data_IF_894560029624
#
_entry.id   IF_894560029624
#
_cell.length_a   1.000
_cell.length_b   1.000
_cell.length_c   1.000
_cell.angle_alpha   90.00
_cell.angle_beta   90.00
_cell.angle_gamma   90.00
#
_symmetry.space_group_name_H-M   'P 1'
#
loop_
_entity.id
_entity.type
_entity.pdbx_description
1 polymer ?
#
# COMPACT_ATOMS: atom_id res chain seq x y z
N UNK A 1 13.07 -20.34 -1.29
CA UNK A 1 12.57 -18.91 -1.19
C UNK A 1 11.50 -18.24 -1.10
N UNK A 2 10.67 -18.24 -2.13
CA UNK A 2 9.53 -17.40 -1.65
C UNK A 2 9.13 -17.22 -0.45
N UNK A 3 8.74 -18.82 0.34
CA UNK A 3 8.23 -18.43 1.71
C UNK A 3 9.20 -17.84 2.53
N UNK A 4 10.69 -17.51 2.43
CA UNK A 4 11.40 -16.96 2.98
C UNK A 4 10.87 -15.18 2.95
N UNK A 5 10.71 -14.78 1.91
CA UNK A 5 10.29 -13.33 1.44
C UNK A 5 8.86 -13.60 2.48
N UNK A 6 8.13 -14.42 2.20
CA UNK A 6 6.75 -14.35 3.03
C UNK A 6 6.36 -13.75 4.35
N UNK A 7 7.62 -14.82 4.92
CA UNK A 7 7.37 -14.73 6.32
C UNK A 7 8.36 -13.57 6.99
N UNK A 8 9.68 -13.41 6.48
CA UNK A 8 10.35 -11.69 6.23
C UNK A 8 9.24 -10.57 6.31
N UNK A 9 8.44 -10.62 5.29
CA UNK A 9 7.21 -9.72 5.16
C UNK A 9 6.42 -9.52 6.36
N UNK A 10 5.98 -10.75 7.32
CA UNK A 10 5.41 -10.30 8.17
C UNK A 10 6.49 -10.29 9.30
N UNK A 11 7.78 -10.29 9.62
CA UNK A 11 8.63 -9.92 10.81
C UNK A 11 8.62 -8.76 10.54
N UNK A 12 8.69 -7.68 9.26
CA UNK A 12 8.90 -6.62 9.40
C UNK A 12 7.30 -5.71 9.18
N UNK A 13 5.98 -6.51 8.90
CA UNK A 13 5.05 -5.79 9.87
C UNK A 13 5.01 -5.66 10.65
N UNK A 14 5.29 -6.53 11.69
CA UNK A 14 4.81 -6.63 13.34
C UNK A 14 6.09 -5.79 13.60
N UNK A 15 7.11 -5.49 13.21
CA UNK A 15 8.51 -4.49 13.85
C UNK A 15 7.79 -3.36 13.26
N UNK A 16 6.79 -2.82 13.03
CA UNK A 16 6.53 -1.34 12.50
C UNK A 16 7.64 -1.23 11.55
N UNK A 17 8.56 -2.01 10.47
CA UNK A 17 8.93 -1.70 9.42
C UNK A 17 8.34 -1.67 7.98
N UNK A 18 7.37 -0.45 7.84
CA UNK A 18 6.62 -0.57 6.71
C UNK A 18 7.13 -0.90 5.40
N UNK A 19 8.10 0.20 5.11
CA UNK A 19 8.98 0.29 4.29
C UNK A 19 9.79 -0.98 3.58
N UNK A 20 9.94 -2.00 4.68
CA UNK A 20 10.77 -3.23 4.08
C UNK A 20 9.96 -4.16 4.26
N UNK A 21 8.78 -4.47 4.82
CA UNK A 21 7.58 -4.72 4.58
C UNK A 21 6.95 -4.88 3.33
N UNK A 22 6.41 -3.69 2.49
CA UNK A 22 6.04 -3.47 1.04
C UNK A 22 7.16 -3.99 0.32
N UNK A 23 8.74 -3.85 0.21
CA UNK A 23 9.56 -4.24 -0.67
C UNK A 23 9.80 -5.60 -0.33
N UNK A 24 9.84 -6.57 1.22
CA UNK A 24 9.53 -8.05 1.07
C UNK A 24 8.24 -8.50 0.48
N UNK A 25 7.42 -8.29 0.47
CA UNK A 25 6.45 -8.41 -0.27
C UNK A 25 6.53 -7.98 -1.83
N UNK A 26 6.80 -7.04 -2.13
CA UNK A 26 7.74 -7.26 -4.13
C UNK A 26 8.62 -8.40 -4.25
N UNK A 27 9.62 -8.45 -3.46
CA UNK A 27 10.52 -9.88 -3.53
C UNK A 27 9.78 -10.74 -3.83
N UNK A 28 8.65 -11.41 -2.49
CA UNK A 28 7.97 -12.45 -2.50
C UNK A 28 7.33 -12.86 -3.94
N UNK A 29 6.34 -11.51 -4.53
CA UNK A 29 5.31 -11.30 -5.67
C UNK A 29 6.36 -11.87 -6.71
N UNK A 30 7.78 -11.89 -7.18
CA UNK A 30 8.68 -11.61 -7.97
C UNK A 30 9.03 -13.37 -8.13
N UNK A 31 9.31 -13.59 -7.00
CA UNK A 31 10.06 -15.10 -6.23
C UNK A 31 9.00 -16.15 -6.98
N UNK A 32 7.61 -15.93 -6.50
CA UNK A 32 6.22 -16.76 -6.38
C UNK A 32 6.01 -17.22 -7.80
N UNK A 33 6.05 -16.62 -8.50
CA UNK A 33 5.83 -16.37 -10.24
C UNK A 33 6.28 -17.54 -10.79
N UNK A 34 7.93 -17.27 -10.20
CA UNK A 34 8.49 -17.74 -11.02
C UNK A 34 9.04 -19.55 -10.49
N UNK A 35 8.60 -19.33 -8.88
CA UNK A 35 9.03 -20.85 -8.82
C UNK A 35 7.75 -21.89 -8.68
N UNK A 36 6.35 -20.99 -8.64
CA UNK A 36 5.36 -21.85 -8.37
C UNK A 36 4.63 -22.28 -9.59
N UNK A 37 4.71 -23.37 -10.09
CA UNK A 37 4.36 -23.67 -11.37
C UNK A 37 2.68 -23.74 -11.49
N UNK A 38 2.03 -23.92 -10.61
CA UNK A 38 0.56 -23.70 -10.22
C UNK A 38 -0.29 -22.86 -9.66
N UNK A 39 0.57 -21.80 -10.44
CA UNK A 39 0.01 -20.33 -9.27
C UNK A 39 -1.60 -19.79 -9.96
N UNK A 40 -2.65 -19.27 -9.22
CA UNK A 40 -3.84 -19.23 -9.68
C UNK A 40 -3.70 -17.77 -9.84
N UNK A 41 -4.70 -16.96 -11.35
CA UNK A 41 -4.79 -16.16 -11.38
C UNK A 41 -4.99 -14.46 -10.52
N UNK A 42 -6.01 -15.72 -9.85
CA UNK A 42 -6.83 -15.04 -8.31
C UNK A 42 -5.64 -15.01 -7.04
N UNK A 43 -4.74 -15.98 -6.99
CA UNK A 43 -3.43 -15.67 -6.25
C UNK A 43 -2.65 -14.58 -6.79
N UNK A 44 -2.20 -14.68 -8.02
CA UNK A 44 -1.40 -13.53 -8.34
C UNK A 44 -1.92 -12.44 -8.13
N UNK A 45 -3.66 -11.88 -8.10
CA UNK A 45 -4.49 -11.05 -8.20
C UNK A 45 -4.09 -10.34 -6.40
N UNK A 46 -4.28 -11.39 -5.73
CA UNK A 46 -4.24 -11.37 -4.53
C UNK A 46 -3.16 -10.86 -3.40
N UNK A 47 -1.67 -11.32 -4.20
CA UNK A 47 -0.51 -10.50 -4.29
C UNK A 47 -0.11 -9.31 -4.54
N UNK A 48 -0.38 -9.55 -5.92
CA UNK A 48 -0.61 -8.06 -6.58
C UNK A 48 -1.32 -6.92 -5.67
N UNK A 49 -2.22 -6.69 -5.34
CA UNK A 49 -3.15 -6.02 -4.59
C UNK A 49 -2.42 -6.09 -3.47
N UNK A 50 -1.98 -7.10 -2.23
CA UNK A 50 -1.29 -6.36 -1.18
C UNK A 50 -0.09 -5.73 -1.07
N UNK A 51 0.56 -5.50 -2.42
CA UNK A 51 2.16 -5.30 -2.33
C UNK A 51 1.13 -3.69 -2.82
N UNK A 52 0.54 -3.37 -4.20
CA UNK A 52 0.19 -2.17 -3.99
C UNK A 52 -0.31 -1.54 -3.16
N UNK A 53 -1.24 -1.83 -1.89
CA UNK A 53 -1.63 -1.64 -1.06
C UNK A 53 -1.15 -1.49 0.25
N UNK A 54 0.16 -2.21 0.45
CA UNK A 54 1.30 -2.07 1.27
C UNK A 54 2.18 -0.57 0.82
N UNK A 55 2.34 -0.43 -0.49
CA UNK A 55 3.18 0.52 -0.78
C UNK A 55 2.82 1.75 -0.58
N UNK A 56 1.21 1.82 -0.55
CA UNK A 56 0.55 2.69 -0.53
C UNK A 56 0.23 3.23 0.80
N UNK A 57 0.22 2.44 1.96
CA UNK A 57 0.10 2.68 3.07
C UNK A 57 0.89 2.72 3.74
N UNK A 58 2.66 2.48 3.12
CA UNK A 58 3.68 3.45 3.49
C UNK A 58 3.56 4.74 4.14
N UNK A 59 3.35 5.28 5.81
CA UNK A 59 3.71 6.51 6.02
C UNK A 59 4.16 7.98 5.15
N UNK A 60 3.51 8.85 5.04
CA UNK A 60 4.10 9.77 4.33
C UNK A 60 5.40 10.68 5.39
N UNK A 61 6.70 10.77 5.30
CA UNK A 61 7.60 11.62 5.79
C UNK A 61 7.16 12.45 6.61
N UNK A 62 7.53 12.88 7.75
CA UNK A 62 6.78 14.37 8.27
C UNK A 62 7.59 15.49 7.61
N UNK A 63 6.68 16.59 7.40
CA UNK A 63 7.44 17.52 6.63
C UNK A 63 7.84 18.46 7.08
N UNK A 64 9.13 18.08 7.84
CA UNK A 64 10.28 19.01 8.82
C UNK A 64 10.79 19.99 7.96
N UNK A 65 10.55 21.21 8.48
CA UNK A 65 11.85 21.99 8.50
C UNK A 65 13.34 21.78 8.77
N UNK A 66 13.82 22.13 7.66
CA UNK A 66 15.11 21.78 7.42
C UNK A 66 15.75 22.34 8.54
N UNK A 67 16.26 23.17 9.30
CA UNK A 67 16.15 23.60 10.83
C UNK A 67 16.51 22.51 11.84
N UNK A 68 15.07 21.58 12.15
CA UNK A 68 14.96 20.32 12.82
C UNK A 68 15.80 19.25 12.26
N UNK A 69 16.59 18.93 10.76
CA UNK A 69 17.07 18.03 10.58
C UNK A 69 18.45 17.91 10.64
N UNK A 70 19.12 18.90 11.28
CA UNK A 70 20.20 18.99 11.59
C UNK A 70 20.82 19.07 13.37
N UNK A 71 19.47 19.01 14.19
CA UNK A 71 19.46 18.58 15.14
C UNK A 71 19.78 16.96 15.91
N UNK A 72 19.29 16.23 14.39
CA UNK A 72 19.54 14.75 15.03
C UNK A 72 21.02 13.90 15.19
N UNK A 73 21.56 14.07 15.94
CA UNK A 73 22.92 12.99 15.89
C UNK A 73 22.52 11.77 16.24
N UNK A 74 21.24 11.17 16.54
CA UNK A 74 20.70 9.88 16.36
C UNK A 74 20.80 9.53 15.04
N UNK A 75 20.50 10.12 13.91
CA UNK A 75 20.45 9.27 12.57
C UNK A 75 21.30 8.69 12.13
N UNK A 76 22.65 8.40 12.62
CA UNK A 76 23.78 7.66 13.00
C UNK A 76 23.23 6.10 12.54
N UNK A 77 22.83 5.98 14.07
CA UNK A 77 22.37 4.88 14.40
C UNK A 77 21.18 4.02 13.70
N UNK A 78 20.25 5.02 13.02
CA UNK A 78 18.76 4.86 12.32
C UNK A 78 19.36 4.21 11.21
N UNK A 79 20.41 5.04 10.05
CA UNK A 79 20.87 4.36 8.90
C UNK A 79 21.20 3.24 8.99
N UNK A 80 23.07 2.88 10.32
CA UNK A 80 23.56 1.85 9.78
C UNK A 80 22.06 0.00 10.32
N UNK A 81 21.16 -0.11 10.86
CA UNK A 81 20.16 -0.17 10.88
C UNK A 81 19.55 -0.70 9.93
N UNK A 82 18.83 0.57 9.23
CA UNK A 82 18.01 0.18 8.08
C UNK A 82 19.25 -0.41 6.60
N UNK A 83 20.41 -0.06 6.84
CA UNK A 83 21.08 -1.28 5.69
C UNK A 83 21.20 -1.85 6.22
N UNK A 84 21.19 -3.02 7.36
CA UNK A 84 20.91 -4.40 7.64
C UNK A 84 20.07 -4.59 7.16
N UNK A 85 18.53 -4.15 7.72
CA UNK A 85 17.72 -4.65 7.23
C UNK A 85 17.50 -4.54 5.77
N UNK A 86 18.25 -4.17 4.86
CA UNK A 86 17.87 -3.92 3.48
C UNK A 86 19.09 -5.08 3.04
N UNK A 87 19.77 -5.19 3.19
CA UNK A 87 20.74 -6.82 3.63
C UNK A 87 19.93 -7.82 3.50
N UNK A 88 18.99 -7.78 4.41
CA UNK A 88 17.93 -8.88 4.59
C UNK A 88 17.57 -9.48 3.23
N UNK A 89 16.88 -8.18 2.91
CA UNK A 89 16.10 -8.30 1.49
C UNK A 89 16.88 -8.62 0.35
N UNK A 90 18.76 -8.64 0.10
CA UNK A 90 19.57 -8.53 -0.61
C UNK A 90 19.32 -7.26 -1.57
N UNK A 91 18.83 -6.00 -0.72
CA UNK A 91 18.61 -4.46 -1.68
C UNK A 91 20.24 -3.95 -1.48
N UNK A 92 21.27 -3.18 -1.92
CA UNK A 92 21.73 -2.07 -1.61
C UNK A 92 21.79 -1.07 -0.82
N UNK A 93 20.79 -0.77 -1.23
CA UNK A 93 20.52 0.77 -0.43
C UNK A 93 18.97 0.26 0.38
N UNK A 94 18.60 1.40 1.08
CA UNK A 94 17.46 1.14 2.19
C UNK A 94 16.28 1.49 0.99
N UNK A 95 14.90 0.74 1.21
CA UNK A 95 13.50 1.45 0.73
C UNK A 95 13.30 2.65 0.77
N UNK A 96 13.09 3.33 0.01
CA UNK A 96 11.72 4.78 0.41
C UNK A 96 11.06 4.95 -0.27
N UNK A 97 10.04 5.45 -0.14
CA UNK A 97 8.63 5.37 -0.49
C UNK A 97 8.35 5.78 -2.04
N UNK A 98 9.29 6.62 -2.00
CA UNK A 98 9.52 7.36 -3.69
C UNK A 98 10.22 6.14 -4.39
N UNK A 99 11.38 5.35 -4.13
CA UNK A 99 11.97 3.98 -4.85
C UNK A 99 10.67 2.91 -5.03
N UNK A 100 10.27 2.68 -4.14
CA UNK A 100 9.06 1.77 -4.23
C UNK A 100 7.73 1.51 -5.38
N UNK A 101 7.52 3.04 -4.84
CA UNK A 101 6.15 3.35 -6.06
C UNK A 101 6.80 3.52 -7.49
N UNK A 102 8.06 4.35 -7.56
CA UNK A 102 8.98 4.34 -9.22
C UNK A 102 8.58 2.80 -9.17
N UNK A 103 9.08 1.50 -8.72
CA UNK A 103 9.35 0.34 -8.99
C UNK A 103 7.98 -0.25 -9.21
N UNK A 104 6.93 0.13 -8.29
CA UNK A 104 5.11 -0.27 -8.82
C UNK A 104 5.09 0.35 -9.98
N UNK A 105 5.34 1.60 -10.68
CA UNK A 105 5.19 2.14 -11.67
C UNK A 105 6.85 1.56 -12.87
N UNK A 106 7.43 1.25 -12.81
CA UNK A 106 7.76 0.59 -13.57
C UNK A 106 7.79 -1.06 -13.99
N UNK A 107 7.46 -1.58 -12.94
CA UNK A 107 6.51 -3.31 -13.36
C UNK A 107 5.40 -4.08 -13.83
N UNK A 108 5.72 -3.50 -14.89
CA UNK A 108 4.48 -4.29 -16.76
C UNK A 108 3.83 -4.91 -16.01
N UNK A 109 4.50 -5.89 -15.26
CA UNK A 109 3.20 -7.74 -15.15
C UNK A 109 2.81 -6.72 -13.93
N UNK A 110 2.91 -6.23 -13.37
CA UNK A 110 2.19 -5.65 -12.04
C UNK A 110 0.96 -4.77 -11.98
N UNK A 111 1.48 -4.04 -12.98
CA UNK A 111 0.57 -3.09 -13.43
C UNK A 111 -0.53 -3.70 -14.34
N UNK A 112 -0.60 -4.63 -14.93
CA UNK A 112 -1.60 -5.16 -15.71
C UNK A 112 -2.24 -6.17 -14.74
N UNK A 113 -1.98 -7.00 -13.67
CA UNK A 113 -2.81 -8.01 -12.39
C UNK A 113 -3.59 -6.88 -12.10
N UNK A 114 -2.84 -5.57 -11.84
CA UNK A 114 -3.96 -4.72 -11.06
C UNK A 114 -4.98 -4.04 -11.73
N UNK A 115 -4.44 -3.27 -13.16
CA UNK A 115 -5.50 -3.17 -13.93
C UNK A 115 -6.25 -4.34 -14.29
N UNK A 116 -6.41 -5.16 -14.02
CA UNK A 116 -7.35 -6.79 -14.57
C UNK A 116 -7.83 -6.74 -13.08
N UNK A 117 -7.75 -6.76 -12.43
CA UNK A 117 -8.33 -6.94 -10.92
C UNK A 117 -9.46 -5.41 -10.86
N UNK A 118 -8.70 -4.41 -10.97
CA UNK A 118 -9.45 -3.10 -11.06
C UNK A 118 -10.80 -3.50 -12.53
N UNK A 119 -10.61 -3.83 -13.42
CA UNK A 119 -11.40 -4.04 -14.66
C UNK A 119 -13.04 -5.27 -14.23
N UNK A 120 -12.08 -6.17 -12.74
CA UNK A 120 -13.05 -7.89 -12.82
C UNK A 120 -14.27 -6.87 -11.85
N UNK A 121 -13.86 -5.66 -10.72
CA UNK A 121 -14.35 -5.10 -9.97
C UNK A 121 -14.94 -4.04 -10.28
N UNK A 122 -14.42 -3.00 -10.91
CA UNK A 122 -14.93 -1.58 -11.17
C UNK A 122 -16.66 -1.34 -10.90
N UNK A 123 -17.00 -1.83 -12.22
CA UNK A 123 -18.81 -1.56 -12.32
C UNK A 123 -19.42 -2.51 -10.53
N UNK A 124 -19.07 -2.72 -10.10
CA UNK A 124 -19.53 -3.49 -8.90
C UNK A 124 -19.71 -2.39 -7.99
N UNK A 125 -17.83 -1.88 -7.59
CA UNK A 125 -17.50 -0.76 -6.96
C UNK A 125 -18.58 0.41 -7.02
N UNK A 126 -18.29 1.04 -8.44
CA UNK A 126 -19.19 2.06 -9.52
C UNK A 126 -20.55 2.25 -8.64
N UNK A 127 -20.90 0.84 -9.26
CA UNK A 127 -22.92 0.51 -8.58
C UNK A 127 -23.03 1.14 -7.12
N UNK A 128 -21.83 0.54 -6.26
CA UNK A 128 -22.25 0.60 -4.64
C UNK A 128 -21.54 2.18 -4.59
N UNK A 129 -20.72 2.90 -5.09
CA UNK A 129 -20.58 4.37 -4.95
C UNK A 129 -21.91 5.24 -5.08
N UNK A 130 -22.24 4.81 -6.59
CA UNK A 130 -23.77 5.47 -7.02
C UNK A 130 -24.84 5.53 -6.13
N UNK A 131 -25.08 3.97 -5.03
CA UNK A 131 -25.92 3.56 -4.40
C UNK A 131 -25.78 4.44 -2.88
N UNK A 132 -24.54 4.51 -2.40
CA UNK A 132 -23.70 5.37 -1.13
C UNK A 132 -24.52 6.73 -1.55
N UNK A 133 -24.20 7.60 -2.59
CA UNK A 133 -24.38 8.67 -3.08
C UNK A 133 -25.59 8.76 -2.79
N UNK A 134 -26.63 8.47 -3.34
CA UNK A 134 -28.17 8.34 -3.20
C UNK A 134 -28.83 8.03 -2.18
N UNK A 135 -28.18 7.27 -0.84
CA UNK A 135 -28.54 7.43 0.16
C UNK A 135 -28.40 8.65 0.99
N UNK A 136 -26.87 9.09 1.10
CA UNK A 136 -26.60 10.67 1.38
C UNK A 136 -27.59 11.88 0.92
N UNK A 137 -27.40 11.49 -0.46
CA UNK A 137 -28.47 12.61 -0.66
C UNK A 137 -29.97 12.78 -0.38
N UNK A 138 -30.62 11.56 0.19
CA UNK A 138 -32.20 11.15 0.24
C UNK A 138 -31.98 11.62 2.31
N UNK A 139 -30.86 11.18 2.77
CA UNK A 139 -30.53 11.50 4.20
C UNK A 139 -30.38 13.05 3.98
N UNK A 140 -29.79 13.64 3.01
CA UNK A 140 -29.16 15.26 3.22
C UNK A 140 -31.15 16.30 3.04
N UNK A 141 -31.38 15.49 2.10
CA UNK A 141 -33.01 16.02 2.07
C UNK A 141 -33.89 16.24 3.46
N UNK A 142 -33.84 14.68 3.52
CA UNK A 142 -34.70 15.02 5.14
C UNK A 142 -34.56 15.54 5.92
N UNK A 143 -32.93 15.87 5.92
CA UNK A 143 -32.72 17.19 7.34
C UNK A 143 -32.96 18.28 6.66
N UNK A 144 -33.02 18.54 5.38
CA UNK A 144 -33.36 20.20 5.18
C UNK A 144 -34.79 20.14 5.64
N UNK A 145 -35.61 19.02 5.29
CA UNK A 145 -36.81 19.12 5.55
C UNK A 145 -37.13 19.28 6.75
N UNK A 146 -36.58 18.62 7.76
CA UNK A 146 -36.93 18.89 9.10
C UNK A 146 -36.50 20.37 9.94
N UNK A 147 -35.16 20.27 8.96
CA UNK A 147 -34.94 21.90 9.50
C UNK A 147 -35.82 22.90 9.13
N UNK A 148 -36.05 23.24 8.05
CA UNK A 148 -37.08 23.96 7.23
C UNK A 148 -38.17 23.80 8.11
N UNK A 149 -38.98 22.51 8.62
CA UNK A 149 -40.32 22.85 9.48
C UNK A 149 -39.55 23.24 11.05
N UNK A 150 -38.48 23.06 11.10
CA UNK A 150 -38.04 24.04 12.81
C UNK A 150 -37.95 25.80 12.80
N UNK A 151 -37.73 26.07 11.46
CA UNK A 151 -37.09 26.81 11.57
C UNK A 151 -38.48 28.06 10.81
N UNK A 152 -39.79 27.22 10.10
CA UNK A 152 -40.84 27.99 9.69
C UNK A 152 -41.84 27.63 10.99
N UNK A 153 -41.50 27.35 12.61
CA UNK A 153 -42.37 27.69 13.53
C UNK A 153 -42.28 28.61 14.59
#
# INVERSE_FOLDING_TARGET
MANYYQKLALVFWKAGNHLFHASALFRYFHLAKDLKKNITQEEIQRMASRVVLATLAVPMPPNRPEIDRLVETEENVGEKNQRLLATLLGLNNPPTRASLVKELDSTKDLKMHIIEAYRLVCKKEHKKILERQQIIEARKEMLENLTFQRVGA
#
